data_IF_259206543215
#
_entry.id   IF_259206543215
#
_cell.length_a   1.000
_cell.length_b   1.000
_cell.length_c   1.000
_cell.angle_alpha   90.00
_cell.angle_beta   90.00
_cell.angle_gamma   90.00
#
_symmetry.space_group_name_H-M   'P 1'
#
loop_
_entity.id
_entity.type
_entity.pdbx_description
1 polymer ?
#
# COMPACT_ATOMS: atom_id res chain seq x y z
N UNK A 1 -18.56 -28.46 30.27
CA UNK A 1 -18.34 -30.16 30.72
C UNK A 1 -17.25 -30.45 29.29
N UNK A 2 -15.98 -30.44 29.40
CA UNK A 2 -14.47 -29.34 28.54
C UNK A 2 -13.90 -31.15 28.09
N UNK A 3 -14.26 -31.45 26.91
CA UNK A 3 -13.51 -32.68 26.58
C UNK A 3 -12.36 -32.03 25.57
N UNK A 4 -11.20 -32.23 26.87
CA UNK A 4 -9.96 -33.16 26.91
C UNK A 4 -9.49 -34.03 25.39
N UNK A 5 -9.51 -33.51 24.16
CA UNK A 5 -8.82 -34.44 23.44
C UNK A 5 -7.30 -34.15 23.75
N UNK A 6 -6.29 -36.02 23.90
CA UNK A 6 -5.16 -36.05 23.74
C UNK A 6 -4.64 -35.78 22.70
N UNK A 7 -3.82 -34.82 22.05
CA UNK A 7 -2.99 -35.25 20.50
C UNK A 7 -1.80 -36.07 20.81
N UNK A 8 -1.78 -37.23 20.58
CA UNK A 8 -0.72 -38.37 20.75
C UNK A 8 0.37 -37.56 19.61
N UNK A 9 1.57 -37.61 19.95
CA UNK A 9 2.53 -36.62 19.27
C UNK A 9 3.65 -38.38 18.67
N UNK A 10 3.82 -38.14 17.34
CA UNK A 10 4.72 -39.70 16.87
C UNK A 10 5.99 -39.30 16.99
N UNK A 11 6.98 -40.55 17.94
CA UNK A 11 8.00 -40.11 17.99
C UNK A 11 9.27 -39.51 17.01
N UNK A 12 9.90 -39.08 16.88
CA UNK A 12 10.93 -38.68 16.11
C UNK A 12 11.91 -40.09 15.66
N UNK A 13 11.51 -40.65 14.89
CA UNK A 13 12.77 -41.45 14.46
C UNK A 13 13.93 -40.77 13.73
N UNK A 14 15.08 -40.47 13.99
CA UNK A 14 15.97 -39.95 13.45
C UNK A 14 16.23 -41.55 12.45
N UNK A 15 15.78 -40.89 10.83
CA UNK A 15 16.70 -41.04 9.84
C UNK A 15 17.62 -40.03 9.69
N UNK A 16 18.60 -40.69 9.78
CA UNK A 16 20.03 -39.85 8.94
C UNK A 16 20.19 -40.24 7.53
N UNK A 17 19.31 -39.33 7.25
CA UNK A 17 19.89 -39.21 5.17
C UNK A 17 21.32 -39.74 5.01
N UNK A 18 21.94 -40.86 4.65
CA UNK A 18 22.98 -40.88 4.23
C UNK A 18 23.38 -40.01 3.27
N UNK A 19 24.06 -39.19 3.05
CA UNK A 19 24.39 -38.13 2.15
C UNK A 19 24.83 -38.58 1.16
N UNK A 20 24.63 -39.49 0.07
CA UNK A 20 25.17 -39.92 -1.07
C UNK A 20 26.76 -39.39 -1.06
N UNK A 21 27.66 -40.24 -0.88
CA UNK A 21 29.37 -39.89 -1.35
C UNK A 21 29.82 -39.14 -2.33
N UNK A 22 30.34 -37.87 -1.89
CA UNK A 22 31.02 -37.27 -2.60
C UNK A 22 31.48 -37.78 -3.99
N UNK A 23 30.81 -37.66 -5.22
CA UNK A 23 31.19 -37.82 -6.25
C UNK A 23 32.38 -36.51 -6.49
N UNK A 24 33.48 -37.45 -6.93
CA UNK A 24 34.22 -36.00 -7.37
C UNK A 24 33.67 -35.15 -8.36
N UNK A 25 33.63 -33.90 -8.19
CA UNK A 25 32.61 -33.34 -9.07
C UNK A 25 33.82 -33.20 -10.50
N UNK A 26 32.89 -34.18 -11.29
CA UNK A 26 33.58 -33.78 -13.02
C UNK A 26 33.64 -32.51 -13.14
N UNK A 27 35.17 -31.97 -13.29
CA UNK A 27 35.63 -30.93 -13.86
C UNK A 27 35.77 -30.94 -15.16
N UNK A 28 35.06 -29.61 -15.78
CA UNK A 28 34.88 -29.50 -17.26
C UNK A 28 35.78 -28.39 -17.24
N UNK A 29 36.34 -28.05 -18.66
CA UNK A 29 37.44 -26.89 -19.42
C UNK A 29 36.54 -25.78 -19.38
N UNK A 30 37.24 -25.01 -19.38
CA UNK A 30 36.77 -23.16 -19.93
C UNK A 30 35.83 -23.56 -21.11
N UNK A 31 36.17 -24.05 -22.24
CA UNK A 31 35.51 -24.58 -23.30
C UNK A 31 34.13 -25.35 -23.41
N UNK A 32 34.11 -26.63 -22.35
CA UNK A 32 32.94 -27.46 -22.31
C UNK A 32 32.14 -26.41 -21.11
N UNK A 33 32.21 -25.71 -20.11
CA UNK A 33 31.44 -24.46 -19.89
C UNK A 33 30.99 -23.72 -20.76
N UNK A 34 31.63 -22.72 -21.56
CA UNK A 34 31.09 -22.31 -22.11
C UNK A 34 30.07 -22.73 -23.31
N UNK A 35 30.22 -23.88 -23.68
CA UNK A 35 29.04 -24.96 -24.38
C UNK A 35 27.68 -25.30 -23.62
N UNK A 36 28.26 -25.38 -22.14
CA UNK A 36 26.93 -25.53 -21.74
C UNK A 36 26.59 -24.22 -21.16
N UNK A 37 26.80 -23.24 -21.12
CA UNK A 37 26.15 -22.24 -20.83
C UNK A 37 25.76 -21.38 -22.24
N UNK A 38 26.06 -21.89 -22.87
CA UNK A 38 25.34 -21.38 -24.57
C UNK A 38 26.42 -19.85 -24.68
N UNK A 39 27.83 -19.90 -24.17
CA UNK A 39 28.42 -18.11 -23.84
C UNK A 39 29.89 -18.23 -25.09
N UNK A 40 30.32 -17.88 -24.68
CA UNK A 40 31.92 -17.56 -25.61
C UNK A 40 33.08 -18.29 -24.52
N UNK A 41 33.73 -18.78 -24.80
CA UNK A 41 34.92 -19.08 -24.01
C UNK A 41 35.72 -17.61 -23.06
N UNK A 42 35.58 -16.94 -24.21
CA UNK A 42 35.93 -15.36 -23.81
C UNK A 42 35.56 -14.96 -22.38
N UNK A 43 34.21 -15.00 -22.71
CA UNK A 43 33.14 -14.74 -21.28
C UNK A 43 33.18 -15.21 -20.19
N UNK A 44 33.70 -16.86 -20.42
CA UNK A 44 34.18 -17.32 -18.96
C UNK A 44 34.74 -16.81 -18.83
N UNK A 45 36.62 -16.82 -19.34
CA UNK A 45 37.33 -16.41 -18.40
C UNK A 45 37.24 -14.67 -18.03
N UNK A 46 36.31 -13.97 -18.52
CA UNK A 46 35.96 -12.90 -17.86
C UNK A 46 35.12 -13.07 -16.65
N UNK A 47 33.85 -13.87 -16.47
CA UNK A 47 33.66 -13.83 -15.44
C UNK A 47 34.44 -14.71 -14.18
N UNK A 48 35.41 -15.28 -14.59
CA UNK A 48 36.30 -16.04 -13.58
C UNK A 48 37.17 -14.68 -13.42
N UNK A 49 37.11 -14.05 -13.95
CA UNK A 49 38.26 -12.63 -13.50
C UNK A 49 37.15 -11.61 -12.63
N UNK A 50 35.90 -11.77 -13.19
CA UNK A 50 34.73 -11.25 -12.24
C UNK A 50 34.66 -12.04 -10.93
N UNK A 51 35.23 -13.45 -10.00
CA UNK A 51 35.08 -13.76 -9.18
C UNK A 51 33.64 -14.59 -8.88
N UNK A 52 33.13 -14.67 -10.31
CA UNK A 52 31.17 -15.73 -10.67
C UNK A 52 31.78 -16.61 -10.58
N UNK A 53 33.36 -17.40 -11.58
CA UNK A 53 33.49 -18.89 -11.55
C UNK A 53 34.89 -19.07 -9.92
N UNK A 54 34.76 -19.75 -9.69
CA UNK A 54 35.84 -20.46 -9.14
C UNK A 54 36.65 -21.78 -9.80
N UNK A 55 37.67 -21.68 -10.03
CA UNK A 55 38.69 -22.66 -11.06
C UNK A 55 38.90 -23.63 -9.89
N UNK A 56 38.62 -24.91 -9.78
CA UNK A 56 38.88 -26.41 -9.29
C UNK A 56 40.04 -26.90 -9.50
N UNK A 57 41.27 -26.49 -9.41
CA UNK A 57 42.67 -27.30 -10.37
C UNK A 57 42.06 -27.03 -11.94
N UNK A 58 42.59 -27.89 -12.54
CA UNK A 58 42.49 -27.36 -13.92
C UNK A 58 41.34 -27.22 -14.75
N UNK A 59 40.18 -27.56 -13.65
CA UNK A 59 38.60 -27.09 -14.35
C UNK A 59 38.01 -26.37 -13.62
N UNK A 60 36.61 -26.50 -13.99
CA UNK A 60 35.40 -25.88 -13.20
C UNK A 60 34.55 -27.02 -12.77
N UNK A 61 33.75 -26.73 -11.82
CA UNK A 61 32.70 -27.86 -11.00
C UNK A 61 31.50 -27.12 -11.93
N UNK A 62 30.58 -27.94 -12.89
CA UNK A 62 29.85 -27.59 -14.08
C UNK A 62 28.79 -27.29 -12.99
N UNK A 63 28.01 -28.53 -12.21
CA UNK A 63 27.01 -27.39 -11.50
C UNK A 63 27.06 -26.43 -10.57
N UNK A 64 28.40 -26.30 -9.87
CA UNK A 64 28.66 -25.22 -9.17
C UNK A 64 28.83 -24.05 -9.95
N UNK A 65 28.94 -24.08 -11.17
CA UNK A 65 29.41 -22.49 -12.09
C UNK A 65 27.94 -22.57 -12.88
N UNK A 66 27.13 -23.83 -12.73
CA UNK A 66 25.76 -23.20 -13.44
C UNK A 66 24.94 -22.36 -12.07
N UNK A 67 24.87 -22.84 -10.89
CA UNK A 67 24.59 -21.86 -10.03
C UNK A 67 24.97 -20.74 -9.68
N UNK A 68 26.58 -20.47 -10.10
CA UNK A 68 26.88 -19.11 -9.83
C UNK A 68 26.17 -18.36 -11.24
N UNK A 69 26.34 -18.87 -12.33
CA UNK A 69 25.91 -17.96 -13.51
C UNK A 69 24.67 -17.31 -12.94
N UNK A 70 23.60 -18.32 -12.91
CA UNK A 70 22.28 -18.24 -12.41
C UNK A 70 22.00 -16.86 -11.56
N UNK A 71 22.85 -16.83 -10.34
CA UNK A 71 22.96 -16.17 -9.51
C UNK A 71 23.71 -14.65 -9.97
N UNK A 72 24.92 -15.01 -10.50
CA UNK A 72 25.30 -13.57 -11.07
C UNK A 72 24.06 -12.54 -12.25
N UNK A 73 23.25 -13.24 -13.26
CA UNK A 73 22.04 -13.02 -14.18
C UNK A 73 21.19 -12.64 -12.98
N UNK A 74 20.82 -12.89 -12.28
CA UNK A 74 19.79 -12.54 -11.38
C UNK A 74 20.16 -11.49 -10.49
N UNK A 75 21.40 -11.19 -9.99
CA UNK A 75 21.68 -10.10 -9.23
C UNK A 75 21.86 -8.68 -10.51
N UNK A 76 22.55 -9.10 -11.97
CA UNK A 76 22.42 -8.04 -13.14
C UNK A 76 21.35 -7.51 -13.77
N UNK A 77 19.73 -8.41 -13.47
CA UNK A 77 19.08 -8.21 -13.94
C UNK A 77 18.34 -7.16 -12.09
N UNK A 78 18.78 -6.88 -11.22
CA UNK A 78 18.44 -6.51 -10.35
C UNK A 78 18.57 -5.25 -10.07
N UNK A 79 20.01 -4.98 -10.61
CA UNK A 79 20.95 -4.05 -10.81
C UNK A 79 21.09 -3.04 -12.04
N UNK A 80 19.74 -3.37 -12.47
CA UNK A 80 19.76 -2.68 -14.17
C UNK A 80 18.54 -1.51 -13.41
N UNK A 81 19.31 -0.24 -13.91
CA UNK A 81 18.04 0.82 -13.84
C UNK A 81 16.56 0.81 -14.63
N UNK A 82 16.56 -0.20 -15.27
CA UNK A 82 15.03 -0.92 -15.82
C UNK A 82 14.34 -1.55 -15.07
N UNK A 83 14.67 -2.78 -14.54
CA UNK A 83 14.28 -3.42 -13.24
C UNK A 83 13.96 -2.00 -11.71
N UNK A 84 14.30 -1.22 -11.65
CA UNK A 84 14.27 -0.54 -10.42
C UNK A 84 12.75 0.48 -11.05
N UNK A 85 13.26 1.27 -12.55
CA UNK A 85 11.73 1.54 -12.77
C UNK A 85 10.69 0.72 -13.09
N UNK A 86 11.09 -0.65 -13.60
CA UNK A 86 9.56 -1.23 -13.36
C UNK A 86 8.94 -1.17 -12.28
N UNK A 87 9.50 -2.09 -11.33
CA UNK A 87 9.62 -1.96 -9.93
C UNK A 87 8.75 -0.89 -9.26
N UNK A 88 9.28 0.38 -9.43
CA UNK A 88 8.77 1.86 -8.88
C UNK A 88 7.19 1.86 -9.88
N UNK A 89 7.19 1.20 -11.43
CA UNK A 89 5.59 2.15 -11.98
C UNK A 89 4.50 0.50 -11.62
N UNK A 90 5.61 -0.59 -11.01
CA UNK A 90 4.15 -1.73 -10.49
C UNK A 90 3.98 -1.13 -9.47
N UNK A 91 4.35 -0.49 -8.48
CA UNK A 91 3.95 -0.25 -7.17
C UNK A 91 3.04 1.39 -7.37
N UNK A 92 3.16 2.12 -8.16
CA UNK A 92 2.56 3.31 -8.61
C UNK A 92 1.11 2.53 -9.26
N UNK A 93 1.17 1.69 -10.14
CA UNK A 93 0.00 0.92 -10.89
C UNK A 93 -0.63 0.19 -9.59
N UNK A 94 0.03 -0.32 -8.64
CA UNK A 94 -0.99 -1.03 -7.50
C UNK A 94 -1.62 -0.25 -6.62
N UNK A 95 -0.80 1.42 -6.37
CA UNK A 95 -1.55 1.75 -5.67
C UNK A 95 -3.35 3.06 -6.33
N UNK A 96 -2.98 3.44 -7.50
CA UNK A 96 -4.39 3.53 -8.60
C UNK A 96 -4.76 2.50 -8.18
N UNK A 97 -4.24 1.19 -8.05
CA UNK A 97 -5.55 0.61 -8.60
C UNK A 97 -5.95 0.28 -7.06
N UNK A 98 -5.82 0.28 -6.25
CA UNK A 98 -6.02 0.60 -4.91
C UNK A 98 -7.17 1.63 -4.19
N UNK A 99 -6.52 2.85 -4.87
CA UNK A 99 -8.05 4.01 -5.03
C UNK A 99 -9.03 4.18 -6.19
N UNK A 100 -9.28 3.22 -7.46
CA UNK A 100 -10.04 3.00 -7.57
C UNK A 100 -11.09 1.65 -7.14
N UNK A 101 -10.48 1.03 -6.94
CA UNK A 101 -11.65 -0.25 -5.83
C UNK A 101 -12.04 0.36 -4.75
N UNK A 102 -11.24 1.22 -3.86
CA UNK A 102 -12.40 2.24 -2.59
C UNK A 102 -13.09 2.81 -3.04
N UNK A 103 -12.67 4.16 -4.51
CA UNK A 103 -13.61 4.69 -5.37
C UNK A 103 -14.98 3.55 -5.71
N UNK A 104 -14.80 2.44 -6.17
CA UNK A 104 -16.44 1.47 -6.72
C UNK A 104 -16.75 0.97 -5.49
N UNK A 105 -16.16 0.40 -4.45
CA UNK A 105 -16.78 0.53 -2.92
C UNK A 105 -17.33 1.89 -2.52
N UNK A 106 -17.48 2.98 -2.74
CA UNK A 106 -17.98 3.86 -2.57
C UNK A 106 -17.57 4.45 -0.96
N UNK A 107 -16.51 3.53 -0.31
CA UNK A 107 -15.58 4.23 0.34
C UNK A 107 -14.80 5.45 0.73
N UNK A 108 -14.34 6.13 -0.95
CA UNK A 108 -13.77 7.56 -0.93
C UNK A 108 -15.01 8.39 -1.97
N UNK A 109 -15.29 9.64 -1.74
CA UNK A 109 -16.13 10.53 -1.88
C UNK A 109 -15.56 12.13 -2.09
N UNK A 110 -16.00 12.14 -3.85
CA UNK A 110 -15.03 13.78 -4.07
C UNK A 110 -15.97 14.61 -2.69
N UNK A 111 -14.51 15.57 -2.68
CA UNK A 111 -14.64 16.78 -1.21
C UNK A 111 -16.07 17.51 -1.73
N UNK A 112 -15.41 17.83 -2.94
CA UNK A 112 -16.87 18.59 -3.90
C UNK A 112 -18.14 18.36 -3.75
N UNK A 113 -18.25 16.93 -3.81
CA UNK A 113 -19.80 16.42 -3.68
C UNK A 113 -19.92 16.59 -1.77
N UNK A 114 -19.14 16.28 -1.21
CA UNK A 114 -19.53 16.27 0.34
C UNK A 114 -20.01 17.58 0.60
N UNK A 115 -19.16 18.85 -0.07
CA UNK A 115 -18.74 20.21 -0.10
C UNK A 115 -20.31 20.85 -0.06
N UNK A 116 -21.24 20.67 -1.76
CA UNK A 116 -22.32 20.87 -1.69
C UNK A 116 -23.57 19.98 -0.95
N UNK A 117 -22.73 19.05 -0.52
CA UNK A 117 -24.42 18.42 0.05
C UNK A 117 -24.21 18.63 1.92
N UNK A 118 -22.71 19.50 2.40
CA UNK A 118 -22.90 19.95 3.28
C UNK A 118 -23.59 21.60 3.56
N UNK A 119 -23.94 22.59 2.00
CA UNK A 119 -24.12 23.53 1.81
C UNK A 119 -25.85 23.09 1.84
N UNK A 120 -26.06 22.44 1.49
CA UNK A 120 -27.34 21.40 0.64
C UNK A 120 -28.23 21.21 2.47
N UNK A 121 -27.24 20.77 3.12
CA UNK A 121 -28.34 20.77 4.87
C UNK A 121 -28.06 21.92 5.60
N UNK A 122 -26.61 22.85 5.56
CA UNK A 122 -26.83 23.85 5.66
C UNK A 122 -28.15 24.87 5.37
N UNK A 123 -28.25 25.15 4.42
CA UNK A 123 -29.38 25.91 3.89
C UNK A 123 -30.58 25.66 4.03
N UNK A 124 -31.09 24.24 3.87
CA UNK A 124 -32.17 23.83 4.31
C UNK A 124 -32.71 23.79 5.81
N UNK A 125 -31.61 23.44 7.00
CA UNK A 125 -31.57 23.89 8.43
C UNK A 125 -31.92 25.82 8.60
N UNK A 126 -31.08 26.25 7.75
CA UNK A 126 -31.25 27.53 8.35
C UNK A 126 -32.78 28.16 7.56
N UNK A 127 -33.19 27.98 6.52
CA UNK A 127 -34.33 28.04 6.30
C UNK A 127 -35.39 27.61 7.22
N UNK A 128 -35.28 26.34 7.33
CA UNK A 128 -36.93 25.86 8.34
C UNK A 128 -36.20 26.78 9.83
N UNK A 129 -35.41 26.69 10.17
CA UNK A 129 -35.02 27.86 11.41
C UNK A 129 -35.80 29.42 11.18
N UNK A 130 -35.49 29.96 10.11
CA UNK A 130 -36.09 30.89 9.88
C UNK A 130 -37.30 31.19 9.79
N UNK A 131 -38.20 30.06 9.44
CA UNK A 131 -39.44 30.17 9.69
C UNK A 131 -40.50 30.10 10.65
N UNK A 132 -39.66 29.85 11.64
CA UNK A 132 -40.39 29.60 13.20
C UNK A 132 -40.61 30.36 13.86
N UNK A 133 -40.52 31.56 13.66
CA UNK A 133 -41.03 32.96 14.54
C UNK A 133 -42.62 32.74 13.63
N UNK A 134 -42.37 32.80 12.20
CA UNK A 134 -44.12 32.91 11.45
C UNK A 134 -44.53 31.68 12.10
N UNK A 135 -44.25 30.62 12.63
CA UNK A 135 -44.70 29.42 12.65
C UNK A 135 -45.60 29.05 14.29
N UNK A 136 -44.82 29.63 14.80
CA UNK A 136 -44.98 29.84 16.13
C UNK A 136 -45.84 31.02 17.23
N UNK A 137 -45.38 31.95 16.68
CA UNK A 137 -45.96 33.12 17.20
C UNK A 137 -47.40 33.36 16.97
N UNK A 138 -48.27 33.53 18.25
CA UNK A 138 -49.62 33.91 17.56
C UNK A 138 -49.90 35.22 16.48
N UNK A 139 -51.16 34.89 15.91
CA UNK A 139 -51.13 36.18 14.97
C UNK A 139 -51.34 37.71 15.57
N UNK A 140 -50.93 37.84 15.05
CA UNK A 140 -50.57 39.94 15.66
C UNK A 140 -49.82 39.64 16.80
N UNK A 141 -49.05 38.75 17.32
CA UNK A 141 -47.90 39.45 18.44
C UNK A 141 -46.60 39.59 17.60
N UNK A 142 -46.52 40.81 18.05
CA UNK A 142 -44.96 40.93 17.41
C UNK A 142 -43.68 40.78 18.41
N UNK A 143 -44.32 40.96 19.83
CA UNK A 143 -43.11 40.82 20.98
C UNK A 143 -42.85 39.25 20.86
N UNK A 144 -43.64 38.43 20.94
CA UNK A 144 -43.47 36.75 21.29
C UNK A 144 -42.60 36.16 19.45
N UNK A 145 -42.98 37.07 18.70
CA UNK A 145 -42.61 36.82 16.93
C UNK A 145 -40.87 36.93 17.41
N UNK A 146 -40.40 38.51 17.43
CA UNK A 146 -39.46 38.88 18.16
C UNK A 146 -38.39 38.06 18.81
N UNK A 147 -39.31 37.73 20.67
CA UNK A 147 -38.44 37.11 21.13
C UNK A 147 -37.76 35.76 20.61
N UNK A 148 -38.58 34.85 19.32
CA UNK A 148 -38.65 33.26 19.09
C UNK A 148 -37.49 33.92 17.68
N UNK A 149 -37.67 34.57 17.58
CA UNK A 149 -36.08 35.48 16.42
C UNK A 149 -35.22 35.60 17.01
N UNK A 150 -35.19 35.79 18.21
CA UNK A 150 -33.88 36.31 19.13
C UNK A 150 -33.08 34.77 19.63
N UNK A 151 -34.12 34.02 19.87
CA UNK A 151 -33.45 32.95 20.03
C UNK A 151 -32.86 31.72 19.00
N UNK A 152 -33.64 32.06 17.71
CA UNK A 152 -33.17 31.25 16.46
C UNK A 152 -31.79 31.60 16.25
N UNK A 153 -31.69 33.30 16.19
CA UNK A 153 -30.10 34.19 16.28
C UNK A 153 -29.11 33.44 16.87
N UNK A 154 -29.17 33.66 18.25
CA UNK A 154 -28.64 32.88 19.71
C UNK A 154 -28.26 31.18 18.66
N UNK A 155 -29.18 30.23 18.58
CA UNK A 155 -29.27 29.00 18.47
C UNK A 155 -28.08 28.94 16.51
N UNK A 156 -28.65 29.56 16.11
CA UNK A 156 -27.50 29.76 14.70
C UNK A 156 -25.95 30.05 14.91
N UNK A 157 -25.57 31.42 15.69
CA UNK A 157 -24.15 31.41 16.42
C UNK A 157 -23.70 30.80 17.17
N UNK A 158 -24.48 29.96 18.20
CA UNK A 158 -24.07 28.50 18.55
C UNK A 158 -23.31 27.84 17.57
N UNK A 159 -24.12 27.10 17.06
CA UNK A 159 -23.76 26.43 15.65
C UNK A 159 -22.82 26.40 14.81
N UNK A 160 -22.63 27.76 14.66
CA UNK A 160 -21.79 28.36 13.99
C UNK A 160 -20.16 28.35 14.45
N UNK A 161 -20.59 28.46 15.94
CA UNK A 161 -19.39 28.45 16.71
C UNK A 161 -18.46 27.24 16.89
N UNK A 162 -19.64 25.89 17.18
CA UNK A 162 -19.38 24.67 17.39
C UNK A 162 -18.49 24.15 16.28
N UNK A 163 -18.85 24.60 14.94
CA UNK A 163 -18.47 23.70 13.73
C UNK A 163 -17.11 24.80 13.90
N UNK A 164 -16.62 25.90 13.36
CA UNK A 164 -15.47 26.29 13.83
C UNK A 164 -14.47 25.89 14.91
N UNK A 165 -14.93 25.67 16.62
CA UNK A 165 -14.62 25.09 16.94
C UNK A 165 -13.84 23.35 16.46
N UNK A 166 -14.84 22.99 15.94
CA UNK A 166 -14.69 21.55 15.21
C UNK A 166 -13.78 21.62 13.84
N UNK A 167 -13.55 22.68 13.07
CA UNK A 167 -12.91 23.02 12.38
C UNK A 167 -11.20 22.88 12.48
N UNK A 168 -11.19 23.69 13.59
CA UNK A 168 -9.91 24.10 14.56
C UNK A 168 -9.11 22.93 14.55
N UNK A 169 -9.70 22.14 15.63
CA UNK A 169 -9.51 20.80 15.69
C UNK A 169 -9.02 19.77 14.81
N UNK A 170 -9.66 19.83 13.75
CA UNK A 170 -9.16 19.08 12.53
C UNK A 170 -7.82 19.52 11.79
N UNK A 171 -7.37 20.66 12.39
CA UNK A 171 -6.21 21.81 11.93
C UNK A 171 -6.68 21.93 10.27
N UNK A 172 -7.99 22.11 10.11
CA UNK A 172 -8.36 22.70 8.54
C UNK A 172 -7.95 24.19 8.15
N UNK A 173 -7.44 24.56 7.20
CA UNK A 173 -6.87 26.07 7.01
C UNK A 173 -8.47 26.64 7.13
N UNK A 174 -8.30 27.73 7.50
CA UNK A 174 -9.30 28.66 7.44
C UNK A 174 -9.77 28.95 6.52
N UNK A 175 -11.41 29.29 5.84
CA UNK A 175 -12.22 29.35 4.72
C UNK A 175 -11.53 29.81 4.05
N UNK A 176 -11.15 31.41 3.87
CA UNK A 176 -10.41 32.37 3.49
C UNK A 176 -9.00 31.61 2.53
N UNK A 177 -8.88 30.82 2.85
CA UNK A 177 -7.44 29.73 2.46
C UNK A 177 -8.33 28.55 1.76
N UNK A 178 -8.79 28.10 2.00
CA UNK A 178 -9.33 26.82 1.41
C UNK A 178 -9.77 27.34 -0.39
N UNK A 179 -9.11 26.97 -1.15
CA UNK A 179 -9.80 26.87 -2.75
C UNK A 179 -10.77 26.14 -3.56
#
# INVERSE_FOLDING_TARGET
MAETVPIDRPPAAGATVSQPRSRKAATVSASALALHLDCSRTYIGKLEAEGVFQRQGDGFSLDGSRVAYLRYLRRKRQQSPRAAADAEHAVAKAALLRLRIEEKQRGLVRRADVDELIDQIAGVTLTALSSLPARCAPRGDLAIRRSIERVVFEVRTEIANVCQQMADKCSEPPLSEQD
#
